data_IF_162642052845
#
_entry.id   IF_162642052845
#
_cell.length_a   1.000
_cell.length_b   1.000
_cell.length_c   1.000
_cell.angle_alpha   90.00
_cell.angle_beta   90.00
_cell.angle_gamma   90.00
#
_symmetry.space_group_name_H-M   'P 1'
#
loop_
_entity.id
_entity.type
_entity.pdbx_description
1 polymer ?
#
# COMPACT_ATOMS: atom_id res chain seq x y z
N UNK A 1 -37.98 -5.07 -17.70
CA UNK A 1 -35.98 -5.70 -17.70
C UNK A 1 -35.42 -3.69 -17.49
N UNK A 2 -35.03 -3.92 -16.39
CA UNK A 2 -34.52 -2.33 -15.64
C UNK A 2 -33.61 -2.56 -16.61
N UNK A 3 -32.99 -1.21 -16.93
CA UNK A 3 -31.95 -0.25 -17.39
C UNK A 3 -30.33 -0.58 -16.79
N UNK A 4 -29.53 -0.92 -16.81
CA UNK A 4 -28.25 -1.15 -16.20
C UNK A 4 -27.81 -0.20 -17.12
N UNK A 5 -27.70 1.26 -16.37
CA UNK A 5 -27.06 2.69 -17.09
C UNK A 5 -25.38 2.28 -16.42
N UNK A 6 -24.48 0.82 -17.54
CA UNK A 6 -23.02 1.44 -17.17
C UNK A 6 -22.67 2.74 -17.11
N UNK A 7 -21.97 2.73 -16.18
CA UNK A 7 -21.41 3.71 -15.96
C UNK A 7 -20.55 4.45 -16.49
N UNK A 8 -20.63 5.82 -17.03
CA UNK A 8 -19.75 6.42 -18.27
C UNK A 8 -18.40 5.75 -18.16
N UNK A 9 -17.42 5.67 -19.21
CA UNK A 9 -16.36 4.59 -18.72
C UNK A 9 -14.68 5.31 -18.87
N UNK A 10 -15.36 6.62 -18.94
CA UNK A 10 -13.69 8.05 -19.03
C UNK A 10 -13.66 8.94 -18.24
N UNK A 11 -13.18 8.22 -16.79
CA UNK A 11 -12.55 9.74 -16.06
C UNK A 11 -13.44 10.09 -14.47
N UNK A 12 -14.70 10.01 -14.41
CA UNK A 12 -15.15 10.28 -13.85
C UNK A 12 -17.41 9.26 -13.27
N UNK A 13 -16.70 8.30 -12.68
CA UNK A 13 -18.06 8.00 -12.88
C UNK A 13 -18.69 8.89 -11.88
N UNK A 14 -18.55 9.57 -10.72
CA UNK A 14 -19.16 10.17 -9.98
C UNK A 14 -18.84 11.82 -10.21
N UNK A 15 -20.21 12.52 -10.42
CA UNK A 15 -20.19 13.71 -11.65
C UNK A 15 -19.93 14.36 -10.10
N UNK A 16 -21.02 14.10 -8.67
CA UNK A 16 -20.46 14.88 -7.52
C UNK A 16 -20.10 13.66 -6.67
N UNK A 17 -19.42 13.55 -5.56
CA UNK A 17 -19.27 12.44 -4.34
C UNK A 17 -20.15 12.82 -2.88
N UNK A 18 -21.11 13.78 -3.26
CA UNK A 18 -22.11 14.42 -1.89
C UNK A 18 -23.02 13.23 -1.83
N UNK A 19 -23.46 12.56 -2.66
CA UNK A 19 -24.80 11.67 -2.60
C UNK A 19 -24.02 10.41 -1.60
N UNK A 20 -22.38 9.95 -1.63
CA UNK A 20 -22.04 9.09 -1.53
C UNK A 20 -21.41 10.00 -0.07
N UNK A 21 -20.86 10.76 0.34
CA UNK A 21 -20.68 11.30 1.69
C UNK A 21 -22.02 11.61 2.77
N UNK A 22 -23.04 11.56 1.77
CA UNK A 22 -24.31 11.72 2.78
C UNK A 22 -24.59 10.15 3.35
N UNK A 23 -24.66 9.72 2.18
CA UNK A 23 -24.80 7.77 2.67
C UNK A 23 -23.95 7.33 3.53
N UNK A 24 -22.53 8.28 3.32
CA UNK A 24 -21.80 7.98 4.39
C UNK A 24 -21.62 8.46 6.07
N UNK A 25 -22.35 9.31 6.18
CA UNK A 25 -22.91 9.90 7.07
C UNK A 25 -23.94 9.20 7.63
N UNK A 26 -25.13 8.78 6.63
CA UNK A 26 -26.02 7.74 7.71
C UNK A 26 -25.82 6.66 8.19
N UNK A 27 -24.63 6.12 7.47
CA UNK A 27 -24.27 4.97 7.69
C UNK A 27 -23.51 5.19 9.44
N UNK A 28 -22.56 6.19 9.26
CA UNK A 28 -21.84 6.25 10.75
C UNK A 28 -23.00 7.08 11.55
N UNK A 29 -24.04 7.12 11.26
CA UNK A 29 -25.17 7.45 11.88
C UNK A 29 -25.44 6.32 13.18
N UNK A 30 -25.68 5.50 12.42
CA UNK A 30 -26.33 3.40 12.72
C UNK A 30 -25.62 3.25 14.15
N UNK A 31 -26.35 2.70 15.26
CA UNK A 31 -26.12 2.57 16.40
C UNK A 31 -25.14 1.88 16.54
N UNK A 32 -25.17 0.26 15.96
CA UNK A 32 -24.32 -0.32 15.63
C UNK A 32 -22.73 0.39 15.73
N UNK A 33 -22.76 1.09 14.46
CA UNK A 33 -21.31 2.05 13.87
C UNK A 33 -20.82 2.48 15.66
N UNK A 34 -21.80 3.52 15.67
CA UNK A 34 -21.68 4.54 16.91
C UNK A 34 -20.78 3.86 18.30
N UNK A 35 -21.24 2.31 18.51
CA UNK A 35 -20.79 1.53 19.70
C UNK A 35 -19.70 1.21 19.51
N UNK A 36 -19.00 0.69 18.32
CA UNK A 36 -17.85 0.31 17.73
C UNK A 36 -16.88 1.84 17.61
N UNK A 37 -17.64 3.10 17.21
CA UNK A 37 -16.45 3.94 17.37
C UNK A 37 -16.25 4.81 19.04
N UNK A 38 -17.02 4.13 19.46
CA UNK A 38 -16.48 4.58 20.94
C UNK A 38 -16.16 3.68 21.85
N UNK A 39 -16.08 2.09 21.57
CA UNK A 39 -15.14 2.05 22.22
C UNK A 39 -13.86 1.75 20.63
N UNK A 40 -14.06 1.60 19.59
CA UNK A 40 -12.31 2.58 19.82
C UNK A 40 -11.56 3.83 19.99
N UNK A 41 -12.31 4.63 20.57
CA UNK A 41 -12.10 5.60 20.76
C UNK A 41 -11.64 5.52 22.65
N UNK A 42 -12.46 4.51 23.33
CA UNK A 42 -12.06 4.49 24.13
C UNK A 42 -10.31 3.60 24.75
N UNK A 43 -10.11 2.71 23.41
CA UNK A 43 -8.72 2.01 23.23
C UNK A 43 -7.70 2.86 22.98
N UNK A 44 -8.51 4.01 22.81
CA UNK A 44 -7.28 5.12 21.99
C UNK A 44 -6.94 4.82 20.36
N UNK A 45 -7.99 4.13 19.90
CA UNK A 45 -7.42 3.99 18.77
C UNK A 45 -7.34 5.16 17.54
N UNK A 46 -8.79 5.77 17.62
CA UNK A 46 -9.36 7.23 16.88
C UNK A 46 -9.58 8.11 17.95
N UNK A 47 -9.61 9.02 16.73
CA UNK A 47 -9.84 10.35 18.42
C UNK A 47 -11.14 10.54 18.27
N UNK A 48 -11.66 10.86 19.27
CA UNK A 48 -13.02 11.47 19.93
C UNK A 48 -13.41 12.20 18.74
N UNK A 49 -14.51 11.60 17.89
CA UNK A 49 -14.99 12.55 16.83
C UNK A 49 -14.78 12.51 15.42
N UNK A 50 -13.67 11.71 15.11
CA UNK A 50 -13.12 10.85 14.39
C UNK A 50 -14.06 10.86 13.16
N UNK A 51 -13.98 11.21 11.74
CA UNK A 51 -15.58 11.04 10.82
C UNK A 51 -14.72 10.72 9.49
N UNK A 52 -15.47 9.55 8.73
CA UNK A 52 -15.05 9.31 7.51
C UNK A 52 -15.38 10.28 6.15
N UNK A 53 -14.42 10.39 5.66
CA UNK A 53 -14.99 11.04 4.44
C UNK A 53 -14.68 10.42 3.22
N UNK A 54 -15.55 10.51 2.05
CA UNK A 54 -15.21 10.19 1.18
C UNK A 54 -14.27 10.03 0.29
N UNK A 55 -13.24 11.43 0.30
CA UNK A 55 -12.33 11.83 -0.21
C UNK A 55 -10.85 10.56 0.75
N UNK A 56 -11.03 10.91 2.37
CA UNK A 56 -9.93 10.11 3.03
C UNK A 56 -10.47 8.35 2.93
N UNK A 57 -11.59 8.00 2.73
CA UNK A 57 -11.68 6.23 2.52
C UNK A 57 -10.63 6.33 1.18
N UNK A 58 -10.86 7.22 -0.09
CA UNK A 58 -10.47 6.71 -1.63
C UNK A 58 -9.35 6.81 -1.58
N UNK A 59 -8.20 7.75 -0.10
CA UNK A 59 -6.94 7.85 -0.07
C UNK A 59 -6.77 6.86 0.47
N UNK A 60 -7.49 6.13 1.94
CA UNK A 60 -6.71 5.11 2.30
C UNK A 60 -6.95 3.71 1.16
N UNK A 61 -8.12 3.68 1.00
CA UNK A 61 -8.17 2.72 0.05
C UNK A 61 -6.96 2.65 -1.17
N UNK A 62 -6.61 3.55 -1.60
CA UNK A 62 -4.90 3.83 -2.48
C UNK A 62 -3.79 3.52 -1.79
N UNK A 63 -3.71 3.52 -0.68
CA UNK A 63 -2.73 3.32 0.08
C UNK A 63 -3.09 1.88 0.42
N UNK A 64 -3.34 1.04 0.66
CA UNK A 64 -4.00 -0.25 0.52
C UNK A 64 -3.86 -0.93 0.13
N UNK A 65 -4.58 -0.54 -1.23
CA UNK A 65 -4.06 -1.29 -3.04
C UNK A 65 -2.81 -1.17 -3.27
N UNK A 66 -2.08 -0.22 -3.04
CA UNK A 66 -0.23 0.06 -3.65
C UNK A 66 0.47 -1.39 -2.80
N UNK A 67 -0.36 -1.20 -1.27
CA UNK A 67 0.74 -1.62 -0.16
C UNK A 67 0.76 -3.16 -0.42
N UNK A 68 -0.61 -3.96 -1.06
CA UNK A 68 -0.98 -5.37 -1.68
C UNK A 68 -0.20 -5.67 -2.80
N UNK A 69 0.31 -4.72 -3.61
CA UNK A 69 1.53 -4.89 -5.15
C UNK A 69 0.62 -4.84 -6.59
N UNK A 70 -0.66 -4.59 -6.80
CA UNK A 70 -0.96 -3.80 -7.54
C UNK A 70 -0.20 -2.17 -8.29
N UNK A 71 -0.14 -2.63 -9.49
CA UNK A 71 0.23 -0.81 -10.35
C UNK A 71 -0.46 0.29 -10.42
N UNK A 72 -0.04 1.17 -10.38
CA UNK A 72 -0.12 2.40 -10.57
C UNK A 72 -2.00 2.39 -11.58
N UNK A 73 -1.73 1.94 -12.98
CA UNK A 73 -2.88 1.82 -13.28
C UNK A 73 -4.07 1.16 -13.12
N UNK A 74 -3.47 -0.21 -12.77
CA UNK A 74 -4.92 -1.49 -12.09
C UNK A 74 -5.55 -0.15 -10.64
N UNK A 75 -4.92 0.21 -9.53
CA UNK A 75 -5.37 0.82 -8.62
C UNK A 75 -6.23 2.57 -9.10
N UNK A 76 -5.38 2.92 -10.32
CA UNK A 76 -6.33 3.73 -11.07
C UNK A 76 -7.40 3.67 -11.43
N UNK A 77 -7.95 2.58 -12.07
CA UNK A 77 -9.01 1.82 -12.66
C UNK A 77 -10.06 1.59 -11.61
N UNK A 78 -9.10 0.88 -10.42
CA UNK A 78 -10.29 0.02 -9.47
C UNK A 78 -11.06 1.53 -8.68
N UNK A 79 -10.68 2.29 -8.89
CA UNK A 79 -10.68 3.71 -7.70
C UNK A 79 -11.40 4.49 -8.92
N UNK A 80 -11.36 4.68 -9.90
CA UNK A 80 -11.38 5.38 -11.36
C UNK A 80 -10.97 6.76 -10.95
N UNK A 81 -9.52 6.86 -10.61
CA UNK A 81 -8.87 8.19 -10.80
C UNK A 81 -7.46 7.61 -11.63
N UNK A 82 -7.06 9.26 -12.22
CA UNK A 82 -5.70 9.22 -12.81
C UNK A 82 -5.05 7.87 -12.54
N UNK A 83 -3.66 7.87 -13.14
CA UNK A 83 -2.72 6.66 -12.31
C UNK A 83 -1.74 8.13 -11.81
N UNK A 84 -1.54 9.32 -12.31
CA UNK A 84 -0.85 10.29 -11.52
C UNK A 84 -1.66 11.13 -9.97
N UNK A 85 -3.00 11.03 -10.16
CA UNK A 85 -3.45 10.90 -8.68
C UNK A 85 -3.12 9.65 -7.86
N UNK A 86 -2.95 8.51 -8.24
CA UNK A 86 -2.50 7.47 -7.37
C UNK A 86 -1.50 7.39 -7.28
N UNK A 87 0.12 8.22 -7.65
CA UNK A 87 1.61 8.62 -7.39
C UNK A 87 1.31 9.37 -6.49
N UNK A 88 -0.17 10.55 -6.33
CA UNK A 88 0.37 11.71 -5.47
C UNK A 88 -0.10 10.98 -3.94
N UNK A 89 -1.62 10.02 -4.27
CA UNK A 89 -1.80 9.15 -2.77
C UNK A 89 -0.77 8.54 -2.19
N UNK A 90 0.04 7.67 -3.00
CA UNK A 90 0.88 6.58 -2.75
C UNK A 90 2.48 6.74 -2.11
N UNK A 91 2.78 8.03 -1.67
CA UNK A 91 3.93 8.38 -1.87
C UNK A 91 4.54 8.12 -0.38
N UNK A 92 3.69 7.46 0.47
CA UNK A 92 4.10 7.35 1.61
C UNK A 92 3.54 5.69 2.17
N UNK A 93 2.17 5.62 1.22
CA UNK A 93 2.60 3.91 1.14
C UNK A 93 3.63 3.41 0.49
N UNK A 94 4.25 3.72 -0.76
CA UNK A 94 5.57 3.26 -1.00
C UNK A 94 6.55 3.42 -0.46
N UNK A 95 6.62 4.39 0.10
CA UNK A 95 8.26 4.64 1.59
C UNK A 95 7.75 3.14 2.56
N UNK A 96 6.80 2.80 2.98
CA UNK A 96 6.70 1.97 3.93
C UNK A 96 6.66 0.89 3.29
N UNK A 97 6.01 0.36 1.90
CA UNK A 97 6.20 -1.03 1.33
C UNK A 97 8.19 -1.14 0.62
N UNK A 98 8.93 -0.18 0.39
CA UNK A 98 10.20 0.26 0.33
C UNK A 98 10.90 -0.46 1.84
N UNK A 99 10.79 0.11 3.01
CA UNK A 99 10.77 -0.12 3.80
C UNK A 99 10.88 -1.71 4.57
N UNK A 100 9.23 -1.79 4.39
CA UNK A 100 9.93 -3.63 4.68
C UNK A 100 10.17 -4.39 3.59
N UNK A 101 9.96 -3.93 2.34
CA UNK A 101 11.28 -4.66 1.83
C UNK A 101 12.58 -4.36 1.67
N UNK A 102 13.18 -3.77 2.92
CA UNK A 102 14.34 -3.03 2.81
C UNK A 102 14.74 -4.45 4.28
N UNK A 103 13.85 -4.26 4.96
CA UNK A 103 13.82 -5.28 6.11
C UNK A 103 13.99 -6.68 5.95
N UNK A 104 13.02 -7.11 4.59
CA UNK A 104 13.31 -8.37 4.54
C UNK A 104 14.34 -9.05 4.07
N UNK A 105 15.12 -8.03 3.03
CA UNK A 105 16.56 -8.22 2.96
C UNK A 105 17.52 -8.32 3.93
N UNK A 106 17.64 -7.14 5.06
CA UNK A 106 18.39 -7.67 5.93
C UNK A 106 18.23 -8.60 6.68
N UNK A 107 16.91 -9.00 7.07
CA UNK A 107 16.55 -10.42 7.75
C UNK A 107 17.13 -11.73 7.77
N UNK A 108 16.84 -11.81 6.03
CA UNK A 108 17.07 -12.35 4.84
C UNK A 108 18.53 -12.69 4.90
N UNK A 109 19.54 -11.72 5.43
CA UNK A 109 20.98 -11.89 5.02
C UNK A 109 21.45 -11.27 3.06
N UNK A 110 20.59 -11.10 3.23
CA UNK A 110 20.11 -10.69 1.36
C UNK A 110 20.99 -9.22 0.98
N UNK A 111 21.69 -8.88 2.12
CA UNK A 111 22.69 -7.59 1.67
C UNK A 111 23.81 -7.91 1.39
N UNK A 112 23.85 -7.99 -0.24
CA UNK A 112 24.76 -8.09 -1.18
C UNK A 112 25.81 -7.12 -0.39
N UNK A 113 26.77 -7.54 0.10
CA UNK A 113 28.30 -6.72 0.77
C UNK A 113 28.78 -5.76 -0.49
N UNK A 114 28.03 -4.73 -0.60
CA UNK A 114 28.83 -3.71 -1.93
C UNK A 114 30.27 -4.42 -1.51
N UNK A 115 31.43 -5.01 -2.14
CA UNK A 115 32.62 -5.59 -2.21
C UNK A 115 33.20 -3.88 -2.73
N UNK A 116 33.80 -3.20 -2.03
CA UNK A 116 34.67 -2.27 -2.28
C UNK A 116 36.02 -3.29 -2.33
N UNK A 117 36.15 -3.39 -3.70
CA UNK A 117 37.99 -3.85 -3.60
C UNK A 117 38.80 -2.67 -3.30
N UNK A 118 39.38 -2.98 -1.90
CA UNK A 118 40.51 -2.28 -2.06
C UNK A 118 41.13 -3.22 -0.44
N UNK A 119 42.31 -3.85 -1.24
CA UNK A 119 43.16 -4.35 -0.68
C UNK A 119 43.25 -4.73 1.11
N UNK A 120 43.56 -5.88 1.74
CA UNK A 120 44.80 -6.72 1.33
C UNK A 120 44.75 -7.56 2.37
N UNK A 121 45.71 -8.92 1.66
CA UNK A 121 46.07 -10.12 2.36
C UNK A 121 45.13 -11.00 3.10
N UNK A 122 45.08 -12.62 2.93
CA UNK A 122 46.12 -13.25 3.55
C UNK A 122 46.06 -14.46 2.69
N UNK A 123 46.97 -14.74 1.56
CA UNK A 123 47.17 -16.07 0.99
C UNK A 123 46.97 -17.03 2.31
N UNK A 124 46.83 -18.56 2.15
CA UNK A 124 47.04 -19.64 2.02
C UNK A 124 46.45 -20.56 1.58
N UNK A 125 46.67 -20.57 0.15
CA UNK A 125 46.30 -22.35 -0.59
C UNK A 125 47.32 -23.46 0.17
N UNK A 126 46.95 -23.97 0.90
CA UNK A 126 47.43 -25.65 1.16
C UNK A 126 46.24 -26.45 1.29
N UNK A 127 46.24 -27.74 0.29
CA UNK A 127 45.89 -28.64 0.12
C UNK A 127 44.16 -28.79 -0.18
N UNK A 128 44.05 -29.27 -1.57
CA UNK A 128 43.38 -30.92 -1.43
C UNK A 128 43.06 -31.05 -3.06
N UNK A 129 43.40 -32.13 -3.80
CA UNK A 129 42.41 -33.01 -4.97
C UNK A 129 43.20 -32.62 -5.85
N UNK A 130 44.04 -33.42 -6.80
CA UNK A 130 43.71 -34.75 -6.80
C UNK A 130 44.47 -35.14 -7.70
N UNK A 131 45.14 -36.49 -8.00
CA UNK A 131 45.76 -37.19 -9.06
C UNK A 131 44.70 -37.00 -10.71
N UNK A 132 45.20 -37.35 -11.49
CA UNK A 132 45.10 -37.61 -12.86
C UNK A 132 45.68 -37.35 -14.07
N UNK A 133 46.07 -38.89 -14.09
CA UNK A 133 47.15 -39.50 -15.39
C UNK A 133 46.97 -39.06 -16.21
N UNK A 134 48.62 -38.48 -16.91
CA UNK A 134 48.60 -39.21 -18.69
C UNK A 134 50.41 -39.24 -18.57
#
# INVERSE_FOLDING_TARGET
MPDVRRGDRIGAPFKTTAALQERLRALMAKPEVREVHADLVARETIAEHATFTFHGLRKNACCNLLERGPNDSEVGEILCVTPETVRHYGKRARVLVIAQGALKRVTRGRILSFGGTGADSCGNQLTRKGAASA
#
